data_IF_285738051501
#
_entry.id   IF_285738051501
#
_cell.length_a   1.000
_cell.length_b   1.000
_cell.length_c   1.000
_cell.angle_alpha   90.00
_cell.angle_beta   90.00
_cell.angle_gamma   90.00
#
_symmetry.space_group_name_H-M   'P 1'
#
loop_
_entity.id
_entity.type
_entity.pdbx_description
1 polymer ?
#
# COMPACT_ATOMS: atom_id res chain seq x y z
N UNK A 1 39.12 10.77 -16.75
CA UNK A 1 38.79 11.92 -16.13
C UNK A 1 37.26 12.00 -17.10
N UNK A 2 36.46 11.55 -15.98
CA UNK A 2 34.48 11.98 -16.33
C UNK A 2 34.14 12.49 -15.13
N UNK A 3 33.76 13.55 -14.63
CA UNK A 3 32.81 14.11 -13.36
C UNK A 3 31.43 13.68 -13.99
N UNK A 4 31.13 13.35 -12.90
CA UNK A 4 29.74 12.74 -12.61
C UNK A 4 29.14 14.29 -11.47
N UNK A 5 28.15 14.33 -11.86
CA UNK A 5 27.64 15.76 -11.45
C UNK A 5 26.31 15.29 -10.54
N UNK A 6 26.44 15.41 -8.95
CA UNK A 6 25.77 14.69 -8.05
C UNK A 6 24.79 16.45 -8.05
N UNK A 7 23.00 16.26 -8.54
CA UNK A 7 22.25 16.77 -8.29
C UNK A 7 22.07 16.99 -7.00
N UNK A 8 21.72 18.41 -6.16
CA UNK A 8 21.24 17.91 -4.80
C UNK A 8 19.61 18.54 -4.83
N UNK A 9 18.89 17.82 -4.72
CA UNK A 9 17.43 18.02 -4.60
C UNK A 9 17.36 18.61 -3.19
N UNK A 10 16.63 19.91 -3.03
CA UNK A 10 16.44 20.59 -1.96
C UNK A 10 14.99 20.37 -1.65
N UNK A 11 14.44 19.16 -0.33
CA UNK A 11 12.96 19.75 0.42
C UNK A 11 13.17 20.73 0.77
N UNK A 12 11.99 21.68 0.84
CA UNK A 12 11.85 22.88 1.60
C UNK A 12 10.02 22.13 1.93
N UNK A 13 10.28 21.73 3.42
CA UNK A 13 8.07 22.05 3.98
C UNK A 13 8.43 23.21 4.82
N UNK A 14 7.74 23.63 4.47
CA UNK A 14 7.13 24.71 5.34
C UNK A 14 5.60 24.54 5.10
N UNK A 15 4.83 24.12 6.09
CA UNK A 15 3.48 23.93 6.12
C UNK A 15 3.39 24.45 7.80
N UNK A 16 3.05 26.25 7.48
CA UNK A 16 1.82 26.36 8.81
C UNK A 16 0.86 25.97 9.12
N UNK A 17 -0.09 25.66 9.69
CA UNK A 17 -1.59 25.11 9.95
C UNK A 17 -1.47 25.85 11.36
N UNK A 18 -2.23 26.62 11.59
CA UNK A 18 -3.09 27.09 12.89
C UNK A 18 -4.38 27.49 12.16
N UNK A 19 -5.33 26.76 12.31
CA UNK A 19 -6.83 26.89 13.45
C UNK A 19 -7.99 27.79 13.90
N UNK A 20 -8.99 28.04 13.28
CA UNK A 20 -9.87 28.76 13.82
C UNK A 20 -11.13 27.89 14.29
N UNK A 21 -11.24 27.04 15.38
CA UNK A 21 -12.32 27.08 16.22
C UNK A 21 -13.47 27.07 16.30
N UNK A 22 -13.91 25.90 16.95
CA UNK A 22 -15.29 25.69 17.22
C UNK A 22 -16.47 26.91 18.43
N UNK A 23 -17.76 26.27 18.37
CA UNK A 23 -18.43 27.08 19.34
C UNK A 23 -19.97 26.89 18.36
N UNK A 24 -20.89 26.41 18.74
CA UNK A 24 -21.59 26.23 20.16
C UNK A 24 -23.30 26.56 20.33
N UNK A 25 -23.66 25.54 20.70
CA UNK A 25 -25.30 25.74 21.16
C UNK A 25 -26.41 25.26 20.04
N UNK A 26 -27.31 24.41 20.40
CA UNK A 26 -28.19 23.89 21.08
C UNK A 26 -30.06 24.32 21.27
N UNK A 27 -30.46 22.90 21.15
CA UNK A 27 -31.95 23.26 21.81
C UNK A 27 -32.73 21.67 21.47
N UNK A 28 -33.24 21.78 22.55
CA UNK A 28 -34.33 20.46 22.80
C UNK A 28 -35.75 20.25 22.00
N UNK A 29 -36.04 19.61 21.87
CA UNK A 29 -37.55 19.42 21.49
C UNK A 29 -38.39 18.08 21.30
N UNK A 30 -39.44 17.71 22.46
CA UNK A 30 -40.07 16.20 22.80
C UNK A 30 -41.31 16.20 21.66
N UNK A 31 -41.30 14.97 21.35
CA UNK A 31 -42.62 14.02 21.52
C UNK A 31 -43.81 14.79 20.16
N UNK A 32 -44.49 13.65 19.68
CA UNK A 32 -45.71 12.75 19.42
C UNK A 32 -46.19 12.04 18.20
N UNK A 33 -46.54 10.50 18.95
CA UNK A 33 -47.07 9.37 17.76
C UNK A 33 -47.94 9.92 16.69
N UNK A 34 -48.06 9.55 15.39
CA UNK A 34 -49.54 9.15 14.90
C UNK A 34 -49.18 7.99 14.11
N UNK A 35 -50.38 7.03 13.94
CA UNK A 35 -50.29 5.89 13.38
C UNK A 35 -50.26 5.72 11.52
N UNK A 36 -50.06 3.92 11.58
CA UNK A 36 -50.14 3.08 10.42
C UNK A 36 -51.42 3.83 9.42
N UNK A 37 -50.56 3.33 8.49
CA UNK A 37 -51.72 2.70 7.23
C UNK A 37 -50.82 1.84 6.57
N UNK A 38 -51.16 0.62 6.40
CA UNK A 38 -50.92 -0.52 5.30
C UNK A 38 -52.02 -0.07 4.25
N UNK A 39 -51.52 0.24 3.08
CA UNK A 39 -52.26 -0.26 1.65
C UNK A 39 -51.65 -1.40 0.65
N UNK A 40 -51.55 -2.78 1.21
CA UNK A 40 -51.97 -3.65 -0.30
C UNK A 40 -53.14 -3.36 -0.82
N UNK A 41 -53.23 -3.69 -2.28
CA UNK A 41 -54.22 -4.61 -3.66
C UNK A 41 -53.68 -4.18 -4.70
N UNK A 42 -53.66 -4.98 -5.61
CA UNK A 42 -54.78 -6.32 -5.96
C UNK A 42 -53.97 -7.61 -7.11
N UNK A 43 -54.19 -8.40 -6.47
CA UNK A 43 -54.06 -9.93 -7.48
C UNK A 43 -54.95 -9.74 -8.68
N UNK A 44 -55.32 -9.72 -9.99
CA UNK A 44 -56.05 -9.86 -10.94
C UNK A 44 -55.27 -11.36 -11.32
N UNK A 45 -56.85 -12.28 -11.18
CA UNK A 45 -56.73 -13.50 -11.91
C UNK A 45 -58.17 -13.64 -12.42
N UNK A 46 -57.72 -14.15 -13.71
CA UNK A 46 -58.38 -14.39 -15.04
C UNK A 46 -58.20 -15.70 -15.54
N UNK A 47 -58.55 -16.90 -15.34
CA UNK A 47 -59.36 -18.26 -16.02
C UNK A 47 -59.64 -18.17 -16.95
N UNK A 48 -60.07 -18.53 -18.04
CA UNK A 48 -60.56 -19.53 -19.20
C UNK A 48 -60.27 -20.41 -19.98
N UNK A 49 -60.79 -21.23 -19.62
CA UNK A 49 -60.39 -22.79 -20.31
C UNK A 49 -60.24 -22.79 -21.76
N UNK A 50 -59.65 -23.63 -22.43
CA UNK A 50 -59.88 -24.70 -22.89
C UNK A 50 -59.03 -25.88 -24.25
N UNK A 51 -58.77 -27.13 -24.28
CA UNK A 51 -58.26 -27.80 -24.80
C UNK A 51 -57.10 -27.50 -26.09
N UNK A 52 -56.30 -28.49 -26.21
CA UNK A 52 -55.54 -30.26 -26.63
C UNK A 52 -54.32 -30.42 -26.19
N UNK A 53 -54.12 -31.82 -26.28
CA UNK A 53 -53.13 -32.04 -26.29
C UNK A 53 -52.77 -32.66 -27.82
N UNK A 54 -51.56 -32.42 -28.53
CA UNK A 54 -50.34 -32.85 -29.26
C UNK A 54 -49.32 -33.01 -29.07
N UNK A 55 -48.36 -34.27 -28.41
CA UNK A 55 -46.86 -35.03 -28.68
C UNK A 55 -45.70 -33.58 -29.20
N UNK A 56 -44.99 -34.11 -28.47
CA UNK A 56 -43.34 -34.40 -28.77
C UNK A 56 -42.71 -34.05 -30.04
N UNK A 57 -42.10 -32.96 -30.06
CA UNK A 57 -40.20 -33.45 -31.07
C UNK A 57 -39.55 -32.56 -30.84
N UNK A 58 -38.24 -32.89 -30.48
CA UNK A 58 -37.33 -32.18 -30.04
C UNK A 58 -35.93 -31.50 -31.41
N UNK A 59 -36.01 -30.49 -31.77
CA UNK A 59 -34.57 -30.41 -32.80
C UNK A 59 -34.34 -28.29 -32.85
N UNK A 60 -33.54 -28.28 -32.71
CA UNK A 60 -33.00 -26.85 -33.26
C UNK A 60 -33.84 -25.53 -33.37
N UNK A 61 -33.00 -24.95 -32.32
CA UNK A 61 -32.47 -23.25 -32.64
C UNK A 61 -33.17 -22.70 -33.68
N UNK A 62 -33.54 -21.43 -33.16
CA UNK A 62 -33.42 -19.57 -33.55
C UNK A 62 -33.65 -18.70 -32.89
N UNK A 63 -32.72 -18.32 -32.31
CA UNK A 63 -32.41 -16.65 -32.23
C UNK A 63 -33.71 -15.61 -31.81
N UNK A 64 -34.15 -15.36 -30.70
CA UNK A 64 -34.75 -13.96 -30.34
C UNK A 64 -34.04 -13.25 -29.27
N UNK A 65 -33.48 -12.77 -29.32
CA UNK A 65 -32.70 -11.10 -28.51
C UNK A 65 -33.76 -9.94 -29.00
N UNK A 66 -34.77 -9.67 -28.11
CA UNK A 66 -35.91 -8.25 -28.47
C UNK A 66 -35.11 -7.36 -28.05
N UNK A 67 -34.79 -6.59 -28.87
CA UNK A 67 -33.88 -5.21 -29.19
C UNK A 67 -34.85 -4.00 -28.62
N UNK A 68 -35.25 -3.69 -27.58
CA UNK A 68 -35.62 -2.22 -27.53
C UNK A 68 -34.81 -1.22 -27.32
N UNK A 69 -34.63 -1.02 -28.34
CA UNK A 69 -33.34 0.51 -28.04
C UNK A 69 -34.25 1.92 -28.20
N UNK A 70 -33.72 2.24 -27.30
CA UNK A 70 -33.71 3.75 -26.55
C UNK A 70 -32.75 4.50 -26.47
N UNK A 71 -32.64 5.33 -27.45
CA UNK A 71 -31.23 6.30 -27.89
C UNK A 71 -31.34 7.42 -26.91
N UNK A 72 -29.89 7.46 -26.17
CA UNK A 72 -29.48 8.55 -26.41
C UNK A 72 -28.45 8.69 -24.88
N UNK A 73 -27.23 8.68 -25.53
CA UNK A 73 -25.93 9.03 -24.43
C UNK A 73 -25.14 7.77 -25.21
N UNK A 74 -23.79 8.12 -25.46
CA UNK A 74 -22.74 7.42 -25.81
C UNK A 74 -22.44 6.10 -24.47
N UNK A 75 -22.79 4.92 -25.23
CA UNK A 75 -22.69 3.69 -24.68
C UNK A 75 -21.59 3.75 -24.25
N UNK A 76 -20.94 3.76 -23.13
CA UNK A 76 -19.38 2.96 -22.57
C UNK A 76 -19.71 1.49 -22.61
N UNK A 77 -18.89 1.43 -24.00
CA UNK A 77 -19.23 -0.26 -24.17
C UNK A 77 -18.82 -1.01 -23.09
N UNK A 78 -19.71 -1.79 -21.91
CA UNK A 78 -19.65 -2.81 -20.91
C UNK A 78 -18.15 -3.29 -21.36
N UNK A 79 -17.25 -3.06 -20.70
CA UNK A 79 -16.22 -4.15 -20.59
C UNK A 79 -16.74 -5.41 -19.68
N UNK A 80 -15.84 -6.28 -20.93
CA UNK A 80 -16.30 -8.11 -21.02
C UNK A 80 -14.95 -8.53 -20.47
N UNK A 81 -15.09 -9.59 -19.94
CA UNK A 81 -13.97 -10.03 -19.17
C UNK A 81 -14.16 -11.81 -19.56
N UNK A 82 -12.70 -11.93 -19.33
CA UNK A 82 -12.29 -13.64 -19.67
C UNK A 82 -11.86 -13.94 -18.12
N UNK A 83 -12.60 -15.70 -17.17
CA UNK A 83 -12.10 -15.53 -16.24
C UNK A 83 -10.92 -16.41 -16.07
N UNK A 84 -10.14 -15.96 -15.53
CA UNK A 84 -8.73 -17.13 -14.59
C UNK A 84 -8.61 -17.47 -13.25
N UNK A 85 -8.11 -18.34 -13.00
CA UNK A 85 -8.41 -19.05 -11.62
C UNK A 85 -8.28 -18.24 -10.13
N UNK A 86 -7.28 -17.03 -10.67
CA UNK A 86 -7.16 -15.69 -9.49
C UNK A 86 -7.64 -14.48 -9.71
N UNK A 87 -8.20 -14.45 -11.11
CA UNK A 87 -8.36 -12.90 -11.26
C UNK A 87 -9.33 -12.86 -12.62
N UNK A 88 -9.59 -11.80 -12.90
CA UNK A 88 -10.57 -11.64 -14.19
C UNK A 88 -9.67 -10.30 -15.32
N UNK A 89 -9.97 -10.93 -16.37
CA UNK A 89 -8.87 -10.37 -17.74
C UNK A 89 -9.72 -9.72 -18.80
N UNK A 90 -9.63 -8.11 -18.80
CA UNK A 90 -10.57 -7.70 -19.97
C UNK A 90 -10.40 -8.08 -21.33
N UNK A 91 -11.49 -8.26 -21.98
CA UNK A 91 -10.88 -8.79 -23.65
C UNK A 91 -10.50 -7.46 -23.80
N UNK A 92 -10.88 -6.27 -23.93
CA UNK A 92 -10.12 -5.05 -24.29
C UNK A 92 -9.08 -4.74 -23.68
N UNK A 93 -7.99 -4.05 -23.44
CA UNK A 93 -7.33 -3.18 -22.34
C UNK A 93 -7.48 -1.92 -22.39
N UNK A 94 -7.59 -1.22 -21.11
CA UNK A 94 -7.96 -0.01 -20.73
C UNK A 94 -6.78 1.07 -20.85
N UNK A 95 -7.07 1.88 -21.68
CA UNK A 95 -5.32 2.30 -22.01
C UNK A 95 -5.12 4.17 -21.43
N UNK A 96 -6.41 4.72 -21.10
CA UNK A 96 -7.12 5.57 -20.53
C UNK A 96 -6.07 6.22 -19.45
N UNK A 97 -5.70 5.94 -18.55
CA UNK A 97 -4.40 6.04 -17.33
C UNK A 97 -3.35 5.39 -17.26
N UNK A 98 -3.23 4.64 -18.38
CA UNK A 98 -1.92 3.56 -18.76
C UNK A 98 -0.93 4.34 -18.20
N UNK A 99 0.00 4.40 -17.39
CA UNK A 99 1.27 4.69 -16.78
C UNK A 99 2.38 4.02 -17.21
N UNK A 100 3.26 3.63 -18.29
CA UNK A 100 4.83 2.97 -18.17
C UNK A 100 5.28 3.11 -16.98
N UNK A 101 5.80 1.94 -17.00
CA UNK A 101 6.48 1.45 -15.61
C UNK A 101 7.84 0.82 -15.67
N UNK A 102 9.22 0.89 -15.64
CA UNK A 102 10.51 0.64 -15.99
C UNK A 102 10.67 -0.41 -14.87
N UNK A 103 10.33 -1.19 -15.52
CA UNK A 103 10.49 -3.39 -14.60
C UNK A 103 11.72 -3.45 -13.80
N UNK A 104 12.62 -2.81 -14.19
CA UNK A 104 14.17 -2.46 -13.55
C UNK A 104 14.08 -1.84 -12.56
N UNK A 105 13.12 -1.07 -12.38
CA UNK A 105 13.42 -0.37 -10.67
C UNK A 105 12.44 -1.07 -9.90
N UNK A 106 11.85 -2.26 -9.66
CA UNK A 106 11.51 -2.99 -8.72
C UNK A 106 12.88 -3.69 -8.12
N UNK A 107 12.40 -3.75 -6.74
CA UNK A 107 13.36 -4.66 -6.04
C UNK A 107 12.65 -6.15 -5.40
N UNK A 108 13.46 -7.60 -5.58
CA UNK A 108 13.13 -8.66 -5.21
C UNK A 108 12.34 -8.77 -3.73
N UNK A 109 11.13 -9.26 -3.56
CA UNK A 109 10.40 -9.54 -2.54
C UNK A 109 10.68 -11.35 -1.93
N UNK A 110 9.72 -11.91 -3.06
CA UNK A 110 9.89 -13.45 -2.77
C UNK A 110 8.46 -13.68 -1.81
N UNK A 111 7.89 -12.95 -0.97
CA UNK A 111 6.81 -13.52 -0.02
C UNK A 111 5.40 -13.31 -0.27
N UNK A 112 4.59 -14.22 0.09
CA UNK A 112 2.98 -15.07 -0.33
C UNK A 112 2.68 -14.05 0.90
N UNK A 113 1.52 -13.30 0.34
CA UNK A 113 0.39 -12.66 0.77
C UNK A 113 -0.92 -12.97 0.67
N UNK A 114 -1.84 -12.24 1.44
CA UNK A 114 -3.38 -12.82 1.32
C UNK A 114 -3.98 -11.54 1.23
N UNK A 115 -4.77 -11.43 -0.10
CA UNK A 115 -5.22 -10.20 -0.37
C UNK A 115 -6.90 -10.33 0.12
N UNK A 116 -7.42 -9.76 1.02
CA UNK A 116 -8.70 -10.06 1.62
C UNK A 116 -9.52 -9.29 0.45
N UNK A 117 -9.47 -8.49 -0.36
CA UNK A 117 -10.20 -7.76 -1.24
C UNK A 117 -9.40 -7.56 -2.48
N UNK A 118 -10.48 -7.43 -3.35
CA UNK A 118 -10.23 -7.41 -4.85
C UNK A 118 -9.43 -5.90 -5.48
N UNK A 119 -8.05 -6.48 -5.86
CA UNK A 119 -7.54 -5.45 -6.22
C UNK A 119 -7.42 -4.85 -7.79
N UNK A 120 -7.07 -3.70 -8.22
CA UNK A 120 -7.22 -3.77 -10.10
C UNK A 120 -5.63 -4.47 -10.20
N UNK A 121 -5.36 -4.87 -11.48
CA UNK A 121 -4.38 -5.72 -11.78
C UNK A 121 -4.07 -4.80 -13.53
N UNK A 122 -3.17 -4.75 -13.35
CA UNK A 122 -2.06 -3.83 -14.58
C UNK A 122 -1.52 -4.70 -15.51
N UNK A 123 -1.27 -4.44 -16.33
CA UNK A 123 -0.50 -4.98 -17.44
C UNK A 123 1.42 -4.15 -17.50
N UNK A 124 1.92 -5.25 -17.22
CA UNK A 124 3.74 -5.08 -17.09
C UNK A 124 4.33 -4.09 -18.32
N UNK A 125 5.12 -3.24 -17.39
CA UNK A 125 5.84 -2.24 -18.49
C UNK A 125 4.68 -1.45 -19.62
N UNK A 126 3.44 -1.70 -19.57
CA UNK A 126 2.98 -0.80 -20.17
C UNK A 126 1.53 0.28 -18.95
N UNK A 127 1.63 -0.37 -18.08
CA UNK A 127 0.40 0.36 -16.95
C UNK A 127 -0.57 0.07 -17.20
N UNK A 128 -1.16 -0.22 -18.49
CA UNK A 128 -2.58 -0.02 -18.58
C UNK A 128 -3.33 -1.26 -17.49
N UNK A 129 -5.33 -0.77 -17.37
CA UNK A 129 -5.79 -1.35 -16.51
C UNK A 129 -5.82 -3.04 -17.42
N UNK A 130 -5.74 -3.83 -16.95
CA UNK A 130 -6.31 -5.29 -17.27
C UNK A 130 -6.84 -5.94 -16.70
N UNK A 131 -7.63 -5.78 -15.61
CA UNK A 131 -8.63 -6.46 -14.71
C UNK A 131 -8.34 -6.17 -13.43
N UNK A 132 -8.95 -7.21 -12.59
CA UNK A 132 -9.06 -7.17 -11.01
C UNK A 132 -8.78 -8.86 -10.57
N UNK A 133 -8.58 -9.08 -9.09
CA UNK A 133 -8.27 -10.00 -8.67
C UNK A 133 -9.36 -10.73 -8.05
N UNK A 134 -9.52 -12.03 -7.42
CA UNK A 134 -10.57 -12.22 -6.57
C UNK A 134 -9.89 -11.56 -5.34
N UNK A 135 -11.18 -11.77 -4.43
CA UNK A 135 -11.11 -11.25 -3.12
C UNK A 135 -10.25 -13.09 -2.56
N UNK A 136 -9.72 -12.63 -1.00
CA UNK A 136 -9.44 -13.81 -0.47
C UNK A 136 -8.01 -14.73 -1.27
N UNK A 137 -7.94 -14.21 -2.34
CA UNK A 137 -6.70 -14.96 -2.80
C UNK A 137 -5.40 -14.97 -1.96
N UNK A 138 -4.55 -16.02 -1.80
CA UNK A 138 -3.36 -15.77 -1.40
C UNK A 138 -2.54 -15.65 -2.80
N UNK A 139 -1.38 -14.58 -3.21
CA UNK A 139 -0.63 -14.19 -4.26
C UNK A 139 0.71 -14.09 -4.14
N UNK A 140 1.61 -14.34 -4.61
CA UNK A 140 3.18 -14.01 -4.71
C UNK A 140 3.59 -13.06 -5.43
N UNK A 141 4.22 -12.09 -4.64
CA UNK A 141 4.73 -11.33 -4.93
C UNK A 141 6.36 -11.50 -5.12
N UNK A 142 6.36 -11.09 -6.31
CA UNK A 142 8.06 -11.06 -7.17
C UNK A 142 8.50 -10.37 -6.88
N UNK A 143 8.17 -9.08 -7.04
CA UNK A 143 9.10 -7.99 -6.70
C UNK A 143 8.12 -6.79 -6.49
N UNK A 144 8.68 -5.40 -5.74
CA UNK A 144 7.77 -4.50 -5.46
C UNK A 144 8.89 -2.68 -5.05
N UNK A 145 8.27 -1.97 -5.66
CA UNK A 145 8.78 -0.69 -5.03
C UNK A 145 7.41 0.20 -4.21
N UNK A 146 7.95 1.42 -4.76
CA UNK A 146 7.24 2.62 -3.69
C UNK A 146 5.58 2.71 -4.26
N UNK A 147 5.49 2.48 -5.76
CA UNK A 147 4.02 2.54 -6.13
C UNK A 147 3.79 1.37 -6.65
N UNK A 148 4.39 0.07 -7.11
CA UNK A 148 3.45 -1.13 -7.57
C UNK A 148 4.70 -2.50 -6.78
N UNK A 149 3.43 -3.37 -6.88
CA UNK A 149 3.78 -4.79 -6.40
C UNK A 149 3.72 -5.58 -7.39
N UNK A 150 4.69 -6.02 -8.18
CA UNK A 150 5.06 -7.47 -9.10
C UNK A 150 4.13 -8.95 -8.91
N UNK A 151 3.11 -9.47 -8.95
CA UNK A 151 2.51 -10.64 -8.53
C UNK A 151 2.72 -11.51 -9.74
N UNK A 152 3.02 -12.22 -9.49
CA UNK A 152 3.14 -14.28 -10.13
C UNK A 152 2.05 -14.87 -9.99
N UNK A 153 1.86 -15.33 -11.19
CA UNK A 153 0.73 -16.44 -10.68
C UNK A 153 1.29 -17.80 -11.42
N UNK A 154 1.39 -18.90 -10.79
CA UNK A 154 1.86 -20.30 -11.51
C UNK A 154 0.71 -20.99 -12.17
N UNK A 155 1.45 -21.09 -13.47
CA UNK A 155 0.42 -21.85 -13.98
C UNK A 155 -0.32 -20.96 -15.00
N UNK A 156 -0.01 -19.53 -15.08
CA UNK A 156 -0.59 -18.62 -16.20
C UNK A 156 0.24 -17.96 -16.91
N UNK A 157 0.21 -18.54 -18.71
CA UNK A 157 0.62 -18.19 -19.42
C UNK A 157 1.05 -16.63 -19.98
N UNK A 158 2.05 -16.22 -20.63
CA UNK A 158 1.96 -14.75 -20.74
C UNK A 158 0.93 -14.51 -21.94
N UNK A 159 0.27 -13.02 -21.51
CA UNK A 159 0.91 -11.86 -20.83
C UNK A 159 0.29 -11.91 -19.23
N UNK A 160 -0.28 -13.10 -18.57
CA UNK A 160 -1.14 -13.26 -17.35
C UNK A 160 -0.35 -13.35 -16.19
N UNK A 161 0.91 -14.56 -16.92
CA UNK A 161 1.97 -15.09 -15.63
C UNK A 161 2.97 -13.65 -14.80
N UNK A 162 2.77 -12.72 -15.08
CA UNK A 162 2.69 -11.50 -14.44
C UNK A 162 1.79 -10.21 -14.39
N UNK A 163 1.64 -9.58 -13.58
CA UNK A 163 0.54 -8.49 -13.21
C UNK A 163 0.92 -7.48 -12.35
N UNK A 164 0.31 -5.95 -12.61
CA UNK A 164 1.15 -5.02 -11.33
C UNK A 164 -0.65 -4.71 -10.86
N UNK A 165 0.06 -4.91 -9.60
CA UNK A 165 -0.52 -3.61 -9.09
C UNK A 165 -0.92 -2.17 -8.27
N UNK A 166 -1.31 -1.35 -7.95
CA UNK A 166 -0.61 -0.40 -7.18
C UNK A 166 -0.46 -0.50 -5.56
N UNK A 167 0.79 -0.22 -5.46
CA UNK A 167 1.24 -0.31 -4.16
C UNK A 167 -0.26 0.18 -2.71
N UNK A 168 -0.61 1.26 -2.91
CA UNK A 168 -1.85 1.49 -1.46
C UNK A 168 -2.68 0.64 -1.94
N UNK A 169 -3.37 0.34 -3.32
CA UNK A 169 -4.60 -0.84 -2.91
C UNK A 169 -3.89 -2.37 -2.55
N UNK A 170 -2.89 -2.76 -3.02
CA UNK A 170 -2.41 -3.75 -2.26
C UNK A 170 -1.92 -3.93 -0.85
N UNK A 171 -1.42 -3.02 -0.52
CA UNK A 171 -0.83 -2.65 1.13
C UNK A 171 -2.90 -2.59 2.05
N UNK A 172 -3.58 -2.08 1.23
CA UNK A 172 -5.23 -2.00 1.65
C UNK A 172 -5.97 -3.31 1.56
N UNK A 173 -5.88 -3.98 0.60
CA UNK A 173 -6.21 -5.22 0.48
C UNK A 173 -5.53 -6.37 1.43
N UNK A 174 -4.29 -5.85 1.20
CA UNK A 174 -3.63 -7.27 2.28
C UNK A 174 -4.05 -7.13 3.40
N UNK A 175 -4.03 -5.96 4.52
CA UNK A 175 -4.23 -5.79 5.33
C UNK A 175 -2.33 -5.60 6.32
N UNK A 176 -1.53 -6.03 5.25
CA UNK A 176 -0.07 -6.04 5.45
C UNK A 176 0.42 -5.36 6.66
N UNK A 177 0.33 -3.89 6.66
CA UNK A 177 0.55 -3.28 7.86
C UNK A 177 -0.72 -2.98 9.43
N UNK A 178 -1.76 -3.78 8.94
CA UNK A 178 -2.70 -3.81 9.99
C UNK A 178 -1.79 -4.64 11.64
N UNK A 179 -1.25 -5.58 11.01
CA UNK A 179 -0.64 -6.43 12.04
C UNK A 179 0.99 -6.23 12.75
N UNK A 180 1.63 -5.22 11.59
CA UNK A 180 2.74 -5.30 12.19
C UNK A 180 2.96 -4.69 13.68
N UNK A 181 3.88 -4.86 14.67
CA UNK A 181 4.30 -4.29 15.53
C UNK A 181 4.77 -2.99 15.66
N UNK A 182 4.53 -2.16 16.58
CA UNK A 182 5.61 -0.92 16.81
C UNK A 182 6.69 -0.79 16.47
N UNK A 183 7.73 -0.19 15.94
CA UNK A 183 8.80 -0.06 15.79
C UNK A 183 9.28 0.43 17.33
N UNK A 184 10.40 -0.56 17.99
CA UNK A 184 11.13 0.13 19.05
C UNK A 184 12.13 0.62 18.93
N UNK A 185 12.72 1.18 20.22
CA UNK A 185 14.33 2.06 20.29
C UNK A 185 15.40 0.83 19.97
N UNK A 186 14.99 -0.69 20.63
CA UNK A 186 15.95 -2.26 19.94
C UNK A 186 15.91 -2.08 18.51
N UNK A 187 14.75 -1.82 17.68
CA UNK A 187 14.82 -2.44 16.59
C UNK A 187 15.73 -1.17 15.72
N UNK A 188 15.71 -0.26 16.11
CA UNK A 188 16.36 1.09 15.77
C UNK A 188 17.94 0.80 15.31
N UNK A 189 18.39 0.20 17.46
CA UNK A 189 19.71 -0.15 18.12
C UNK A 189 20.42 -0.88 16.75
N UNK A 190 19.34 -2.29 16.61
CA UNK A 190 19.51 -3.58 15.47
C UNK A 190 19.94 -2.96 14.18
N UNK A 191 19.20 -2.13 13.70
CA UNK A 191 19.61 -1.70 12.72
C UNK A 191 20.23 -0.95 12.96
N UNK A 192 20.69 -0.32 13.22
CA UNK A 192 22.06 1.48 13.03
C UNK A 192 23.28 0.44 13.67
N UNK A 193 23.50 -0.04 14.31
CA UNK A 193 24.80 -0.74 15.25
C UNK A 193 25.67 -2.04 13.90
N UNK A 194 24.74 -2.81 12.92
CA UNK A 194 25.70 -3.10 11.81
C UNK A 194 25.94 -2.62 10.48
N UNK A 195 24.78 -1.66 10.73
CA UNK A 195 25.51 -0.50 9.60
C UNK A 195 26.25 0.55 10.14
N UNK A 196 26.44 0.81 11.31
CA UNK A 196 28.29 1.68 11.62
C UNK A 196 28.58 0.69 11.29
N UNK A 197 29.09 -0.50 11.59
CA UNK A 197 30.29 -2.30 11.52
C UNK A 197 30.64 -2.08 10.66
N UNK A 198 29.53 -1.79 9.42
CA UNK A 198 29.79 -2.40 7.73
C UNK A 198 30.56 -1.43 7.37
N UNK A 199 30.72 0.18 7.95
CA UNK A 199 31.63 1.14 6.99
C UNK A 199 32.98 1.18 7.27
N UNK A 200 33.49 1.74 5.95
CA UNK A 200 35.36 1.09 5.56
C UNK A 200 35.24 2.50 6.00
N UNK A 201 36.47 1.80 7.32
CA UNK A 201 36.72 3.14 8.13
C UNK A 201 38.74 2.78 8.05
N UNK A 202 39.33 2.32 7.05
CA UNK A 202 40.70 1.79 6.48
C UNK A 202 41.03 0.96 6.95
N UNK A 203 42.92 1.01 7.57
CA UNK A 203 43.17 -0.05 8.49
C UNK A 203 43.00 0.40 10.14
N UNK A 204 42.25 1.49 10.46
CA UNK A 204 42.28 1.55 11.93
C UNK A 204 40.67 0.76 12.92
N UNK A 205 41.36 -0.16 13.76
CA UNK A 205 39.75 -0.57 14.63
C UNK A 205 38.88 0.36 15.25
N UNK A 206 37.96 0.06 14.68
CA UNK A 206 36.66 0.99 15.17
C UNK A 206 35.84 -0.06 15.79
N UNK A 207 34.94 0.99 16.71
CA UNK A 207 34.79 -0.01 17.82
C UNK A 207 32.65 1.02 18.26
N UNK A 208 31.82 0.52 17.62
CA UNK A 208 30.66 0.87 18.12
C UNK A 208 29.88 0.26 19.33
N UNK A 209 29.19 0.93 20.08
CA UNK A 209 28.76 0.85 21.73
C UNK A 209 27.58 1.27 21.81
N UNK A 210 26.16 0.54 21.62
CA UNK A 210 24.95 0.78 22.24
C UNK A 210 24.73 0.96 23.77
N UNK A 211 25.11 1.78 24.44
CA UNK A 211 24.66 2.01 25.84
C UNK A 211 23.14 1.80 26.52
N UNK A 212 23.00 1.45 27.50
CA UNK A 212 21.60 1.50 28.12
C UNK A 212 21.31 2.72 28.66
N UNK A 213 22.01 3.92 28.87
CA UNK A 213 21.79 4.58 29.49
C UNK A 213 22.92 6.25 28.96
N UNK A 214 22.43 7.20 29.07
CA UNK A 214 23.04 8.23 28.39
C UNK A 214 24.17 8.79 29.50
N UNK A 215 25.68 8.55 29.15
CA UNK A 215 27.11 8.77 30.01
C UNK A 215 27.22 10.26 29.16
N UNK A 216 28.13 10.73 30.68
CA UNK A 216 28.76 12.17 30.53
C UNK A 216 29.39 12.62 29.19
N UNK A 217 30.20 11.35 28.55
CA UNK A 217 31.09 11.63 26.92
C UNK A 217 29.53 12.00 25.87
N UNK A 218 28.62 11.22 26.04
CA UNK A 218 27.65 11.54 25.00
C UNK A 218 27.37 13.40 25.45
N UNK A 219 27.99 13.84 24.12
CA UNK A 219 27.66 15.38 24.17
C UNK A 219 26.38 15.92 22.86
N UNK A 220 26.15 14.75 22.21
CA UNK A 220 25.36 15.02 20.97
C UNK A 220 24.67 14.64 20.68
N UNK A 221 23.53 14.77 20.33
CA UNK A 221 21.79 14.55 20.10
C UNK A 221 21.54 14.48 18.47
N UNK A 222 20.58 13.91 18.27
CA UNK A 222 20.25 14.07 16.65
C UNK A 222 18.81 12.86 16.55
N UNK A 223 17.66 13.58 16.65
CA UNK A 223 16.55 13.34 16.74
C UNK A 223 15.51 13.02 15.17
N UNK A 224 14.95 12.03 15.27
CA UNK A 224 14.38 11.64 13.64
C UNK A 224 13.09 10.93 13.76
N UNK A 225 12.09 10.43 12.84
CA UNK A 225 11.08 10.76 12.75
C UNK A 225 10.57 9.09 11.76
N UNK A 226 10.59 8.08 11.90
CA UNK A 226 9.76 7.33 10.29
C UNK A 226 8.15 6.83 10.77
N UNK A 227 8.19 6.33 10.14
CA UNK A 227 6.67 5.47 10.42
C UNK A 227 6.11 4.58 11.64
N UNK A 228 5.37 4.53 12.33
CA UNK A 228 5.49 3.95 13.83
C UNK A 228 5.26 2.24 12.81
N UNK A 229 4.86 1.38 11.69
CA UNK A 229 5.08 0.56 11.47
C UNK A 229 5.63 0.47 10.14
N UNK A 230 7.01 0.24 10.18
CA UNK A 230 8.13 0.10 9.00
C UNK A 230 8.31 -1.16 9.06
N UNK A 231 8.10 -1.84 7.36
CA UNK A 231 9.01 -2.98 7.39
C UNK A 231 10.63 -2.64 6.94
N UNK A 232 11.47 -1.80 6.40
CA UNK A 232 12.36 -0.99 5.56
C UNK A 232 13.09 -0.73 6.77
N UNK A 233 13.54 -0.53 8.15
CA UNK A 233 13.80 -0.20 9.19
C UNK A 233 15.65 0.25 8.65
N UNK A 234 15.91 -0.92 7.87
CA UNK A 234 17.21 -0.31 7.36
C UNK A 234 17.44 0.85 6.42
N UNK A 235 16.53 0.82 5.20
CA UNK A 235 16.84 1.97 4.20
C UNK A 235 16.48 3.32 5.07
N UNK A 236 15.87 3.33 6.07
CA UNK A 236 15.80 4.84 7.14
C UNK A 236 17.12 5.05 7.92
N UNK A 237 17.43 4.23 8.50
CA UNK A 237 18.97 3.91 9.10
C UNK A 237 19.77 4.15 8.07
N UNK A 238 20.05 3.85 7.25
CA UNK A 238 20.92 4.23 5.68
C UNK A 238 21.26 5.72 5.55
N UNK A 239 19.87 6.85 5.59
CA UNK A 239 19.74 8.07 5.34
C UNK A 239 20.01 8.68 6.80
N UNK A 240 19.20 7.91 7.98
CA UNK A 240 19.64 8.85 9.10
C UNK A 240 21.18 8.49 9.32
N UNK A 241 21.84 7.85 8.93
CA UNK A 241 23.38 7.47 9.25
C UNK A 241 24.07 8.47 8.50
N UNK A 242 23.42 8.62 7.14
CA UNK A 242 24.22 9.79 6.08
C UNK A 242 23.69 11.36 6.07
N UNK A 243 22.90 11.59 7.25
CA UNK A 243 22.55 13.30 7.43
C UNK A 243 23.49 13.59 8.80
N UNK A 244 23.89 12.31 9.43
CA UNK A 244 24.63 12.56 10.83
C UNK A 244 26.17 11.98 10.66
N UNK A 245 27.05 12.42 11.31
CA UNK A 245 28.51 12.14 11.12
C UNK A 245 28.51 10.78 12.74
N UNK A 246 27.63 10.34 12.66
CA UNK A 246 27.66 8.79 13.41
C UNK A 246 28.59 8.11 13.52
N UNK A 247 29.59 7.64 12.21
CA UNK A 247 30.29 7.25 12.28
C UNK A 247 31.97 7.39 12.98
N UNK A 248 31.62 9.11 13.11
CA UNK A 248 33.24 9.45 14.14
C UNK A 248 33.21 9.37 15.16
N UNK A 249 31.61 8.70 16.11
CA UNK A 249 31.48 8.74 17.86
C UNK A 249 31.40 7.13 17.74
N UNK A 250 31.80 6.44 18.87
CA UNK A 250 31.94 5.15 19.88
C UNK A 250 31.22 4.71 20.46
N UNK A 251 30.07 5.56 20.92
CA UNK A 251 29.07 5.51 22.13
C UNK A 251 27.33 5.73 21.86
N UNK A 252 27.06 5.15 21.72
CA UNK A 252 25.34 5.84 21.40
C UNK A 252 24.62 5.06 22.65
N UNK A 253 23.17 6.03 22.43
CA UNK A 253 22.07 5.57 23.60
C UNK A 253 20.75 6.02 22.34
N UNK A 254 19.81 5.07 22.77
CA UNK A 254 18.78 5.24 21.60
C UNK A 254 17.77 4.84 22.30
N UNK A 255 16.60 6.21 22.37
CA UNK A 255 15.42 5.90 23.33
C UNK A 255 14.32 6.22 22.40
N UNK A 256 12.95 5.91 22.58
CA UNK A 256 11.87 6.57 22.00
C UNK A 256 11.35 7.74 22.33
N UNK A 257 11.09 8.32 21.68
CA UNK A 257 10.46 9.95 22.42
C UNK A 257 9.19 10.21 22.10
N UNK A 258 8.57 9.80 23.44
CA UNK A 258 6.95 9.49 23.36
C UNK A 258 6.09 10.80 23.50
N UNK A 259 6.68 11.62 23.66
CA UNK A 259 5.77 13.12 23.62
C UNK A 259 5.51 13.35 22.24
N UNK A 260 7.00 13.03 21.25
CA UNK A 260 7.24 13.18 19.89
C UNK A 260 6.52 12.53 19.03
N UNK A 261 5.71 11.31 19.47
CA UNK A 261 5.33 10.27 19.14
C UNK A 261 4.11 9.53 18.41
N UNK A 262 3.54 9.63 18.06
CA UNK A 262 1.65 9.66 17.71
C UNK A 262 1.73 8.12 16.76
N UNK A 263 0.26 7.90 16.76
CA UNK A 263 -0.28 6.81 15.94
C UNK A 263 1.09 6.12 14.71
N UNK A 264 1.21 7.15 13.89
CA UNK A 264 1.30 7.36 12.13
C UNK A 264 2.43 7.20 12.13
N UNK A 265 3.78 8.19 13.58
CA UNK A 265 4.83 8.21 13.29
C UNK A 265 5.13 8.56 14.96
N UNK A 266 6.55 7.49 14.66
CA UNK A 266 7.24 7.00 15.89
C UNK A 266 9.17 7.91 16.04
N UNK A 267 8.64 8.93 17.00
CA UNK A 267 10.11 9.53 17.26
C UNK A 267 11.68 9.20 17.80
N UNK A 268 12.24 8.99 17.07
CA UNK A 268 13.85 8.45 17.94
C UNK A 268 14.93 9.37 18.47
N UNK A 269 15.27 9.41 19.16
CA UNK A 269 16.46 10.02 19.86
C UNK A 269 17.42 9.20 19.47
N UNK A 270 18.57 9.09 19.49
CA UNK A 270 20.21 9.03 19.36
C UNK A 270 21.12 10.00 20.13
N UNK A 271 21.07 9.99 21.32
CA UNK A 271 22.10 10.51 21.91
C UNK A 271 23.45 9.69 21.78
N UNK A 272 24.60 10.76 21.47
CA UNK A 272 25.64 10.06 21.14
C UNK A 272 27.25 10.74 21.49
N UNK A 273 28.57 10.53 21.65
CA UNK A 273 29.67 10.51 21.77
C UNK A 273 30.60 10.09 21.75
N UNK A 274 32.02 10.53 22.69
CA UNK A 274 33.21 10.28 22.39
C UNK A 274 33.60 9.64 20.97
N UNK A 275 34.83 10.56 20.60
CA UNK A 275 35.21 10.68 19.17
C UNK A 275 36.09 9.39 18.99
N UNK A 276 36.27 8.62 18.03
CA UNK A 276 36.83 7.59 17.39
C UNK A 276 38.15 8.44 16.94
N UNK A 277 39.51 7.21 17.19
CA UNK A 277 40.97 7.46 17.25
C UNK A 277 41.09 8.64 15.67
N UNK A 278 41.02 8.27 14.93
CA UNK A 278 40.98 9.18 13.82
C UNK A 278 40.05 10.30 13.43
N UNK A 279 39.07 10.62 13.88
CA UNK A 279 38.60 11.53 14.28
C UNK A 279 38.43 12.79 15.38
N UNK A 280 40.00 12.18 16.30
CA UNK A 280 40.58 13.65 17.26
C UNK A 280 41.54 14.46 15.96
#
# INVERSE_FOLDING_TARGET
MRKKILGIIAVTLTASVLAATLTGCGTRAKATDQEVVMEEEPIIVTDEEDSEEVTIETEDEITETEEVVADDGEADVEATYTEHEYFYVRDELDMTDATPMDMNALNVDGTTYTLNESVNIYMPSVGALKGYTKPNIDVYVNSFNEDWYCLYFENEESPNNYVLVKAEDFIEASGMYENMEAITADDIKFSLMPQLDQMEHGDEEVYYVAVDDVIEEMTSVSEFTIPTYCKDVDGWMAQVIADNDFGNYQLFHIEKVEDKSDEENSCFRVTYGRLQKFAQ
#
